data_IF_285068808917
#
_entry.id   IF_285068808917
#
_cell.length_a   1.000
_cell.length_b   1.000
_cell.length_c   1.000
_cell.angle_alpha   90.00
_cell.angle_beta   90.00
_cell.angle_gamma   90.00
#
_symmetry.space_group_name_H-M   'P 1'
#
loop_
_entity.id
_entity.type
_entity.pdbx_description
1 polymer ?
#
# COMPACT_ATOMS: atom_id res chain seq x y z
N UNK A 1 5.62 -1.77 15.60
CA UNK A 1 4.60 -3.05 15.56
C UNK A 1 5.28 -4.18 14.45
N UNK A 2 5.34 -5.04 14.71
CA UNK A 2 5.49 -5.51 12.93
C UNK A 2 4.42 -6.11 11.49
N UNK A 3 4.53 -5.80 10.69
CA UNK A 3 3.50 -6.04 9.60
C UNK A 3 4.29 -7.00 8.85
N UNK A 4 3.61 -8.08 8.03
CA UNK A 4 4.20 -8.68 6.86
C UNK A 4 4.46 -8.18 5.54
N UNK A 5 5.52 -7.81 5.44
CA UNK A 5 5.92 -7.09 4.28
C UNK A 5 5.20 -7.91 2.62
N UNK A 6 5.39 -9.18 2.82
CA UNK A 6 4.87 -9.42 1.05
C UNK A 6 3.19 -9.24 1.16
N UNK A 7 2.43 -9.37 2.46
CA UNK A 7 1.13 -9.24 2.38
C UNK A 7 0.68 -7.70 2.09
N UNK A 8 1.78 -6.52 2.20
CA UNK A 8 1.35 -5.41 2.06
C UNK A 8 1.63 -5.21 0.45
N UNK A 9 2.73 -5.86 -0.09
CA UNK A 9 3.42 -5.81 -0.91
C UNK A 9 2.32 -5.89 -2.63
N UNK A 10 1.81 -7.69 -1.97
CA UNK A 10 0.28 -7.83 -2.94
C UNK A 10 -0.14 -7.28 -3.33
N UNK A 11 -0.77 -6.01 -1.97
CA UNK A 11 -1.80 -5.00 -2.58
C UNK A 11 -1.01 -3.90 -3.51
N UNK A 12 0.08 -3.12 -2.93
CA UNK A 12 0.66 -2.32 -4.22
C UNK A 12 0.73 -2.35 -5.22
N UNK A 13 1.18 -4.10 -5.39
CA UNK A 13 1.92 -4.41 -6.71
C UNK A 13 0.78 -4.22 -7.23
N UNK A 14 -0.68 -4.44 -7.14
CA UNK A 14 -2.02 -4.24 -8.18
C UNK A 14 -1.57 -2.78 -8.39
N UNK A 15 -1.28 -1.33 -7.74
CA UNK A 15 -0.92 -0.05 -8.55
C UNK A 15 0.05 -0.06 -9.04
N UNK A 16 1.13 -0.98 -8.85
CA UNK A 16 2.49 -0.64 -10.27
C UNK A 16 2.34 -1.89 -10.97
N UNK A 17 1.83 -2.90 -11.05
CA UNK A 17 1.68 -4.03 -11.86
C UNK A 17 0.15 -4.25 -12.98
N UNK A 18 -0.67 -3.02 -12.63
CA UNK A 18 -2.02 -2.89 -12.85
C UNK A 18 -2.24 -2.41 -14.42
N UNK A 19 -3.73 -1.96 -14.26
CA UNK A 19 -4.00 -1.46 -15.88
C UNK A 19 -3.17 -0.02 -16.25
N UNK A 20 -3.30 0.84 -14.74
CA UNK A 20 -2.96 1.82 -15.22
C UNK A 20 -1.51 1.86 -15.82
N UNK A 21 -0.60 1.08 -15.55
CA UNK A 21 0.53 0.89 -15.67
C UNK A 21 0.98 0.88 -17.36
N UNK A 22 0.08 0.01 -18.15
CA UNK A 22 -0.08 -0.24 -18.96
C UNK A 22 -0.35 1.35 -19.80
N UNK A 23 -0.93 2.13 -19.49
CA UNK A 23 -1.19 3.51 -19.96
C UNK A 23 0.06 4.03 -21.05
N UNK A 24 0.09 5.03 -22.09
CA UNK A 24 1.28 5.26 -22.55
C UNK A 24 1.77 6.37 -21.69
N UNK A 25 1.06 7.33 -20.88
CA UNK A 25 1.41 7.94 -19.78
C UNK A 25 0.77 7.51 -18.24
N UNK A 26 1.22 6.61 -17.38
CA UNK A 26 0.56 6.53 -16.33
C UNK A 26 -0.11 7.43 -15.07
N UNK A 27 1.07 8.04 -15.30
CA UNK A 27 1.47 9.43 -14.02
C UNK A 27 0.58 11.10 -14.82
N UNK A 28 0.05 10.97 -15.77
CA UNK A 28 -0.77 12.25 -16.36
C UNK A 28 -2.53 11.96 -15.96
N UNK A 29 -2.54 11.22 -15.50
CA UNK A 29 -3.90 11.35 -14.58
C UNK A 29 -4.03 9.96 -13.34
N UNK A 30 -4.24 10.53 -12.09
CA UNK A 30 -4.11 9.38 -11.06
C UNK A 30 -5.61 8.94 -11.31
N UNK A 31 -6.69 9.05 -11.96
CA UNK A 31 -8.39 8.59 -11.96
C UNK A 31 -7.42 7.62 -13.03
N UNK A 32 -6.56 7.05 -13.77
CA UNK A 32 -6.31 5.92 -14.40
C UNK A 32 -6.07 4.26 -13.08
N UNK A 33 -5.68 5.19 -11.98
CA UNK A 33 -5.25 3.79 -10.76
C UNK A 33 -6.69 3.75 -10.24
N UNK A 34 -7.62 4.19 -10.22
CA UNK A 34 -9.10 4.19 -9.44
C UNK A 34 -9.48 2.96 -9.76
N UNK A 35 -9.53 2.34 -10.81
CA UNK A 35 -9.82 0.41 -11.21
C UNK A 35 -9.22 -0.69 -9.84
N UNK A 36 -7.72 -0.45 -10.02
CA UNK A 36 -6.61 -0.81 -9.36
C UNK A 36 -6.67 -0.84 -8.03
N UNK A 37 -6.76 0.68 -7.79
CA UNK A 37 -7.37 1.12 -6.21
C UNK A 37 -8.52 0.39 -5.90
N UNK A 38 -9.76 0.22 -6.42
CA UNK A 38 -10.83 -0.22 -6.03
C UNK A 38 -10.32 -1.66 -6.13
N UNK A 39 -9.71 -2.15 -6.69
CA UNK A 39 -9.17 -3.88 -6.76
C UNK A 39 -8.50 -4.47 -5.22
N UNK A 40 -7.62 -3.49 -5.44
CA UNK A 40 -6.80 -3.51 -3.95
C UNK A 40 -7.39 -3.40 -2.73
N UNK A 41 -8.51 -2.66 -2.55
CA UNK A 41 -9.79 -2.40 -1.61
C UNK A 41 -10.35 -3.27 -1.29
N UNK A 42 -11.16 -3.73 -2.34
CA UNK A 42 -11.75 -5.13 -2.29
C UNK A 42 -11.45 -6.22 -1.83
N UNK A 43 -9.42 -6.61 -2.59
CA UNK A 43 -9.40 -7.91 -2.00
C UNK A 43 -8.68 -7.72 -0.76
N UNK A 44 -8.49 -6.37 0.04
CA UNK A 44 -7.49 -6.43 1.14
C UNK A 44 -9.01 -6.36 2.51
N UNK A 45 -9.78 -5.80 1.85
CA UNK A 45 -11.48 -5.81 2.48
C UNK A 45 -11.71 -7.52 2.73
N UNK A 46 -11.26 -8.20 1.33
CA UNK A 46 -12.00 -9.99 1.83
C UNK A 46 -11.16 -10.85 2.14
N UNK A 47 -9.18 -10.07 2.47
CA UNK A 47 -8.71 -10.64 3.27
C UNK A 47 -8.36 -10.27 4.89
N UNK A 48 -9.36 -9.76 5.43
CA UNK A 48 -9.26 -8.71 6.76
C UNK A 48 -8.06 -7.95 6.95
N UNK A 49 -7.73 -7.67 6.21
CA UNK A 49 -6.39 -6.50 5.81
C UNK A 49 -6.42 -5.65 5.96
N UNK A 50 -7.59 -4.66 5.83
CA UNK A 50 -7.78 -3.41 5.47
C UNK A 50 -7.25 -2.27 6.52
N UNK A 51 -7.55 -2.12 7.85
CA UNK A 51 -6.78 -1.48 8.55
C UNK A 51 -5.35 -1.62 8.20
N UNK A 52 -4.74 -2.71 8.30
CA UNK A 52 -3.14 -2.88 8.15
C UNK A 52 -2.69 -2.02 7.17
N UNK A 53 -3.78 -2.29 5.65
CA UNK A 53 -2.91 -1.52 4.30
C UNK A 53 -3.16 -0.23 4.64
N UNK A 54 -4.46 0.37 5.32
CA UNK A 54 -4.42 1.82 6.20
C UNK A 54 -3.22 2.36 6.74
N UNK A 55 -2.59 1.63 7.25
CA UNK A 55 -1.25 2.02 8.60
C UNK A 55 -0.32 1.76 7.71
N UNK A 56 0.13 1.20 6.51
CA UNK A 56 1.06 0.31 5.56
C UNK A 56 1.24 1.57 4.71
N UNK A 57 0.28 2.19 4.11
CA UNK A 57 0.02 3.44 3.30
C UNK A 57 -0.06 4.89 3.82
N UNK A 58 -0.66 4.80 5.12
CA UNK A 58 0.12 6.24 5.87
C UNK A 58 1.43 6.21 6.08
N UNK A 59 2.01 5.32 6.70
CA UNK A 59 3.66 4.89 7.45
C UNK A 59 4.28 4.97 6.02
N UNK A 60 3.64 4.80 4.59
CA UNK A 60 5.26 4.78 3.02
C UNK A 60 4.48 6.23 2.75
N UNK A 61 3.54 6.90 2.94
CA UNK A 61 3.49 8.23 2.57
C UNK A 61 4.02 9.41 3.77
N UNK A 62 4.15 9.45 4.76
CA UNK A 62 4.69 10.04 5.79
C UNK A 62 6.32 9.98 6.01
N UNK A 63 6.77 8.62 5.97
CA UNK A 63 7.92 8.39 5.95
C UNK A 63 8.48 7.53 4.85
N UNK A 64 8.42 8.25 3.17
CA UNK A 64 8.78 6.89 2.37
C UNK A 64 10.09 6.91 2.21
N UNK A 65 11.03 7.46 2.34
CA UNK A 65 12.56 7.18 2.25
C UNK A 65 12.89 5.97 2.57
N UNK A 66 13.66 5.18 1.87
CA UNK A 66 13.90 3.70 2.42
C UNK A 66 12.99 2.30 2.33
N UNK A 67 11.72 2.81 2.38
CA UNK A 67 10.41 2.20 2.67
C UNK A 67 9.68 1.62 1.07
N UNK A 68 9.89 2.27 0.92
CA UNK A 68 9.29 2.14 -0.81
C UNK A 68 10.14 1.11 -1.23
N UNK A 69 11.76 1.22 -1.56
CA UNK A 69 12.60 0.45 -2.24
C UNK A 69 12.30 -0.81 -1.47
N UNK A 70 12.01 -0.74 -0.21
CA UNK A 70 11.71 -2.75 -0.09
C UNK A 70 10.73 -3.47 -0.47
N UNK A 71 9.64 -2.41 -1.34
CA UNK A 71 8.87 -3.00 -2.47
C UNK A 71 9.03 -3.05 -3.71
N UNK A 72 10.67 -3.37 -3.50
CA UNK A 72 11.24 -3.25 -5.24
C UNK A 72 10.92 -5.09 -5.52
N UNK A 73 9.41 -4.79 -6.68
CA UNK A 73 9.40 -5.51 -7.71
C UNK A 73 8.31 -4.92 -8.68
N UNK A 74 8.42 -3.41 -9.08
CA UNK A 74 7.55 -2.91 -9.66
C UNK A 74 8.35 -2.77 -10.65
N UNK A 75 6.87 -3.67 -12.13
CA UNK A 75 7.19 -3.28 -13.47
C UNK A 75 7.30 -2.10 -14.25
N UNK A 76 7.27 -1.09 -13.75
CA UNK A 76 7.48 0.67 -14.19
C UNK A 76 8.10 1.11 -13.40
N UNK A 77 9.39 1.83 -14.04
CA UNK A 77 10.46 2.52 -12.97
C UNK A 77 9.27 4.18 -12.83
N UNK A 78 8.40 3.44 -11.32
CA UNK A 78 8.02 4.84 -10.86
C UNK A 78 9.13 5.60 -9.31
N UNK A 79 9.39 6.37 -9.66
CA UNK A 79 9.96 6.97 -8.98
C UNK A 79 9.27 7.56 -7.46
N UNK A 80 10.38 7.59 -6.44
CA UNK A 80 9.36 7.56 -4.71
C UNK A 80 8.19 8.35 -4.83
N UNK A 81 8.15 9.46 -5.82
CA UNK A 81 6.89 10.85 -5.70
C UNK A 81 6.06 10.30 -6.25
N UNK A 82 6.48 9.65 -7.19
CA UNK A 82 5.00 8.62 -8.07
C UNK A 82 4.02 7.77 -7.11
N UNK A 83 5.04 7.30 -6.54
CA UNK A 83 4.26 5.70 -5.61
C UNK A 83 3.73 6.82 -4.23
N UNK A 84 3.91 8.00 -3.71
CA UNK A 84 3.68 8.97 -2.94
C UNK A 84 2.47 9.18 -3.73
N UNK A 85 2.48 9.69 -4.52
CA UNK A 85 1.19 10.47 -4.92
C UNK A 85 0.13 9.29 -5.61
N UNK A 86 0.24 8.05 -6.14
CA UNK A 86 -0.59 7.06 -6.15
C UNK A 86 -1.31 6.73 -4.66
N UNK A 87 -0.58 6.45 -3.45
CA UNK A 87 -0.64 6.03 -2.21
C UNK A 87 -1.56 7.13 -1.57
N UNK A 88 -1.50 8.13 -1.94
CA UNK A 88 -1.82 9.13 -1.56
C UNK A 88 -3.50 9.43 -1.88
N UNK A 89 -3.55 9.54 -3.36
CA UNK A 89 -4.91 9.14 -4.10
C UNK A 89 -5.71 7.97 -3.69
N UNK A 90 -4.70 6.70 -3.18
CA UNK A 90 -5.50 5.32 -3.00
C UNK A 90 -5.98 5.65 -1.76
N UNK A 91 -5.61 6.35 -0.51
CA UNK A 91 -6.05 6.92 0.80
C UNK A 91 -6.56 7.65 0.93
N UNK A 92 -7.26 8.39 0.04
CA UNK A 92 -8.26 9.47 -0.10
C UNK A 92 -9.19 8.62 -0.38
N UNK A 93 -9.47 7.59 -1.54
CA UNK A 93 -10.62 7.57 -2.47
C UNK A 93 -10.90 6.39 -1.04
N UNK A 94 -10.09 5.36 -0.18
CA UNK A 94 -10.67 4.25 0.18
C UNK A 94 -10.96 5.15 1.57
N UNK A 95 -10.82 6.16 2.48
CA UNK A 95 -10.74 6.38 3.74
C UNK A 95 -10.50 8.19 3.77
N UNK A 96 -12.04 8.96 3.00
CA UNK A 96 -11.95 10.35 2.95
C UNK A 96 -12.18 11.15 4.29
N UNK A 97 -12.03 10.55 4.85
CA UNK A 97 -12.96 11.32 6.36
C UNK A 97 -11.30 11.11 7.67
N UNK A 98 -10.57 10.15 7.17
CA UNK A 98 -9.01 10.01 7.51
C UNK A 98 -8.09 10.91 6.99
N UNK A 99 -7.40 11.57 7.98
CA UNK A 99 -6.32 12.33 7.87
C UNK A 99 -4.84 11.36 7.95
N UNK A 100 -3.91 11.71 7.26
CA UNK A 100 -2.85 11.61 6.53
C UNK A 100 -1.60 11.96 8.21
N UNK A 101 -1.27 10.57 8.98
CA UNK A 101 -0.24 11.28 9.99
C UNK A 101 1.18 12.05 9.33
N UNK A 102 1.09 12.88 10.46
CA UNK A 102 1.93 13.82 10.17
C UNK A 102 3.64 13.35 9.91
N UNK A 103 4.92 13.60 8.74
CA UNK A 103 6.16 12.95 8.95
C UNK A 103 6.68 13.02 10.71
N UNK A 104 7.09 11.61 11.10
CA UNK A 104 7.42 11.63 12.43
C UNK A 104 5.71 10.90 13.72
N UNK A 105 4.63 11.11 13.17
CA UNK A 105 3.56 10.65 13.73
C UNK A 105 3.07 9.64 13.76
N UNK A 106 3.59 8.85 12.42
CA UNK A 106 2.96 7.77 11.83
C UNK A 106 3.17 6.64 12.82
N UNK A 107 2.69 5.38 12.67
CA UNK A 107 2.69 4.68 13.44
C UNK A 107 3.75 3.91 13.25
N UNK A 108 4.72 3.69 14.35
CA UNK A 108 6.18 3.08 14.53
C UNK A 108 5.65 1.24 13.87
N UNK A 109 5.92 1.22 12.25
CA UNK A 109 6.08 0.03 11.70
C UNK A 109 7.08 -0.64 11.24
N UNK A 110 7.13 -1.98 11.56
CA UNK A 110 8.35 -2.59 10.96
C UNK A 110 7.87 -3.55 9.67
N UNK A 111 8.13 -3.43 8.63
CA UNK A 111 8.37 -4.28 7.19
C UNK A 111 8.70 -5.86 7.72
N UNK A 112 8.13 -6.70 7.99
CA UNK A 112 9.71 -7.57 8.24
C UNK A 112 8.51 -8.87 7.73
N UNK A 113 9.90 -9.59 6.57
CA UNK A 113 9.56 -11.01 6.12
C UNK A 113 9.06 -11.99 7.10
N UNK A 114 7.92 -12.83 6.91
CA UNK A 114 7.37 -13.78 7.66
C UNK A 114 6.32 -14.61 7.02
N UNK A 115 5.99 -15.42 6.75
CA UNK A 115 5.33 -16.61 6.50
C UNK A 115 3.63 -16.26 7.02
N UNK A 116 2.72 -16.55 6.04
CA UNK A 116 1.19 -16.19 6.48
C UNK A 116 1.04 -17.14 7.34
N UNK A 117 1.41 -17.91 8.36
CA UNK A 117 0.98 -19.00 8.78
C UNK A 117 1.72 -18.26 10.28
N UNK A 118 3.13 -17.44 10.32
CA UNK A 118 3.37 -16.64 11.31
C UNK A 118 2.48 -15.27 11.55
N UNK A 119 2.01 -14.86 10.62
CA UNK A 119 1.59 -13.38 10.66
C UNK A 119 0.02 -13.81 11.07
N UNK A 120 -0.93 -14.70 10.41
CA UNK A 120 -2.15 -14.81 11.16
C UNK A 120 -2.21 -15.12 12.71
N UNK A 121 -1.20 -16.16 13.12
CA UNK A 121 -0.63 -16.18 14.67
C UNK A 121 -0.46 -14.27 15.64
N UNK A 122 -0.12 -13.89 15.16
CA UNK A 122 -0.01 -12.75 15.11
C UNK A 122 -0.89 -11.31 15.27
N UNK A 123 -1.94 -11.56 13.75
CA UNK A 123 -2.66 -10.14 13.46
C UNK A 123 -4.09 -11.00 14.31
N UNK A 124 -3.78 -12.01 15.15
CA UNK A 124 -5.12 -12.47 15.34
C UNK A 124 -6.13 -13.41 14.61
N UNK A 125 -5.90 -13.55 13.29
CA UNK A 125 -6.59 -14.44 12.44
C UNK A 125 -6.35 -15.94 12.66
N UNK A 126 -7.07 -16.46 13.87
CA UNK A 126 -6.95 -17.79 14.45
C UNK A 126 -8.59 -17.97 13.82
N UNK A 127 -8.73 -18.07 12.87
CA UNK A 127 -10.16 -18.81 12.62
C UNK A 127 -10.14 -19.14 11.12
#
# INVERSE_FOLDING_TARGET
MKIRKEMIAQYIRLLTTGRAVNAPDPMSDLSNFDADIRTMHKRAYQDGNLDWLRLALDALIADPSGRIEEFAGLQYPFDERDLVAIFRHAHEMIWPDRSLSEPGDEAELEFVDMSPEDWAAVSGDAN
#
